data_IF_614428053807
#
_entry.id   IF_614428053807
#
_cell.length_a   1.000
_cell.length_b   1.000
_cell.length_c   1.000
_cell.angle_alpha   90.00
_cell.angle_beta   90.00
_cell.angle_gamma   90.00
#
_symmetry.space_group_name_H-M   'P 1'
#
loop_
_entity.id
_entity.type
_entity.pdbx_description
1 polymer ?
#
# COMPACT_ATOMS: atom_id res chain seq x y z
N UNK A 1 24.01 -14.92 -49.19
CA UNK A 1 23.99 -16.12 -48.70
C UNK A 1 22.98 -16.39 -47.69
N UNK A 2 21.58 -16.28 -47.74
CA UNK A 2 21.03 -17.68 -48.18
C UNK A 2 20.79 -18.21 -46.66
N UNK A 3 19.78 -18.21 -46.01
CA UNK A 3 18.01 -18.38 -46.28
C UNK A 3 17.53 -17.86 -44.83
N UNK A 4 16.31 -17.54 -45.29
CA UNK A 4 15.20 -17.65 -44.83
C UNK A 4 14.96 -18.86 -43.95
N UNK A 5 14.02 -17.87 -42.40
CA UNK A 5 13.10 -19.49 -42.15
C UNK A 5 12.41 -18.33 -41.23
N UNK A 6 11.53 -18.08 -41.71
CA UNK A 6 10.19 -17.74 -40.40
C UNK A 6 9.43 -19.07 -40.15
N UNK A 7 9.39 -18.71 -38.93
CA UNK A 7 8.03 -19.81 -38.36
C UNK A 7 8.40 -20.94 -37.30
N UNK A 8 8.38 -20.30 -35.85
CA UNK A 8 7.22 -21.48 -35.45
C UNK A 8 6.71 -20.87 -34.37
N UNK A 9 5.39 -20.32 -34.48
CA UNK A 9 4.65 -20.00 -33.10
C UNK A 9 3.83 -21.42 -32.49
N UNK A 10 4.71 -21.61 -31.33
CA UNK A 10 4.04 -22.83 -30.68
C UNK A 10 3.59 -22.39 -28.99
N UNK A 11 2.21 -22.04 -28.74
CA UNK A 11 1.53 -21.87 -27.66
C UNK A 11 1.40 -23.05 -26.95
N UNK A 12 2.10 -23.27 -25.98
CA UNK A 12 1.67 -24.78 -24.72
C UNK A 12 2.16 -24.14 -23.64
N UNK A 13 1.47 -23.76 -22.87
CA UNK A 13 0.92 -22.91 -21.60
C UNK A 13 1.61 -24.19 -20.18
N UNK A 14 2.88 -23.49 -19.20
CA UNK A 14 3.45 -24.17 -18.44
C UNK A 14 3.11 -22.98 -17.40
N UNK A 15 1.56 -23.21 -16.48
CA UNK A 15 1.19 -22.46 -15.53
C UNK A 15 2.06 -23.49 -13.85
N UNK A 16 2.16 -22.08 -12.79
CA UNK A 16 2.55 -22.68 -11.40
C UNK A 16 4.24 -22.85 -11.78
N UNK A 17 5.15 -22.23 -10.96
CA UNK A 17 5.09 -21.87 -9.47
C UNK A 17 5.25 -20.51 -9.45
N UNK A 18 4.45 -19.85 -8.87
CA UNK A 18 4.60 -18.53 -8.04
C UNK A 18 5.11 -19.05 -6.91
N UNK A 19 5.75 -18.11 -5.90
CA UNK A 19 6.34 -17.74 -5.06
C UNK A 19 6.63 -16.57 -4.78
N UNK A 20 5.75 -15.92 -4.72
CA UNK A 20 5.77 -14.26 -4.55
C UNK A 20 5.66 -14.18 -3.04
N UNK A 21 7.00 -14.35 -1.90
CA UNK A 21 6.70 -14.04 -0.76
C UNK A 21 6.30 -12.68 -0.96
N UNK A 22 4.97 -12.26 -0.76
CA UNK A 22 4.37 -10.66 -0.37
C UNK A 22 4.81 -10.78 1.47
N UNK A 23 5.86 -10.16 1.45
CA UNK A 23 6.05 -9.63 2.35
C UNK A 23 4.92 -8.12 3.49
N UNK A 24 3.66 -8.93 3.78
CA UNK A 24 3.14 -7.83 3.73
C UNK A 24 3.34 -6.65 5.13
N UNK A 25 3.29 -5.57 4.50
CA UNK A 25 4.04 -4.36 5.31
C UNK A 25 3.60 -4.87 6.91
N UNK A 26 4.55 -4.80 7.82
CA UNK A 26 4.92 -5.20 9.29
C UNK A 26 3.57 -3.90 9.48
N UNK A 27 2.39 -3.68 10.24
CA UNK A 27 1.98 -2.38 10.49
C UNK A 27 2.41 -2.16 11.91
N UNK A 28 3.53 -1.00 11.35
CA UNK A 28 4.46 -0.35 12.65
C UNK A 28 3.25 0.16 13.19
N UNK A 29 2.93 0.36 14.76
CA UNK A 29 2.57 1.26 15.32
C UNK A 29 2.48 2.50 16.09
N UNK A 30 1.50 3.50 15.46
CA UNK A 30 1.90 4.78 15.67
C UNK A 30 1.97 5.38 17.25
N UNK A 31 3.10 6.83 16.92
CA UNK A 31 2.75 7.26 18.21
C UNK A 31 1.31 7.29 18.28
N UNK A 32 0.86 6.64 19.46
CA UNK A 32 -1.04 6.74 19.61
C UNK A 32 -1.27 8.52 20.07
N UNK A 33 -1.59 9.34 19.07
CA UNK A 33 -1.70 10.61 18.90
C UNK A 33 -3.22 10.76 19.71
N UNK A 34 -3.41 11.02 21.00
CA UNK A 34 -4.43 12.14 21.40
C UNK A 34 -5.39 12.18 20.73
N UNK A 35 -5.11 13.20 19.50
CA UNK A 35 -5.82 14.19 18.94
C UNK A 35 -5.21 14.67 17.54
N UNK A 36 -5.63 15.02 16.99
CA UNK A 36 -4.88 15.64 15.75
C UNK A 36 -4.02 16.58 15.86
N UNK A 37 -4.02 17.74 16.88
CA UNK A 37 -3.14 18.64 17.45
C UNK A 37 -1.96 18.24 17.50
N UNK A 38 -1.85 17.26 18.23
CA UNK A 38 -0.41 16.22 18.37
C UNK A 38 -0.10 15.83 17.75
N UNK A 39 -0.66 14.93 16.10
CA UNK A 39 -0.51 14.93 15.12
C UNK A 39 0.42 15.66 14.25
N UNK A 40 -0.24 16.82 14.16
CA UNK A 40 -0.19 18.45 13.34
C UNK A 40 1.30 18.53 13.85
N UNK A 41 1.33 18.97 15.29
CA UNK A 41 2.70 19.33 16.09
C UNK A 41 4.14 18.24 15.56
N UNK A 42 3.78 16.91 15.66
CA UNK A 42 4.46 16.24 14.66
C UNK A 42 5.06 16.24 13.02
N UNK A 43 4.18 17.05 12.80
CA UNK A 43 3.94 17.64 11.28
C UNK A 43 3.04 16.16 10.46
N UNK A 44 2.14 15.49 11.28
CA UNK A 44 1.74 14.23 10.86
C UNK A 44 0.23 14.81 10.32
N UNK A 45 0.13 14.93 8.72
CA UNK A 45 -1.21 15.18 8.32
C UNK A 45 -2.12 13.71 7.81
N UNK A 46 -2.93 14.01 7.36
CA UNK A 46 -3.89 13.01 6.08
C UNK A 46 -3.19 11.88 6.28
N UNK A 47 -3.37 10.74 7.61
CA UNK A 47 -2.95 9.34 8.18
C UNK A 47 -4.09 8.75 7.48
N UNK A 48 -3.96 8.24 6.24
CA UNK A 48 -4.98 7.08 6.09
C UNK A 48 -5.17 5.78 6.46
N UNK A 49 -6.38 4.97 6.84
CA UNK A 49 -6.89 3.51 7.26
C UNK A 49 -5.64 2.67 7.40
N UNK A 50 -4.58 2.53 6.10
CA UNK A 50 -3.75 1.76 6.40
C UNK A 50 -2.44 2.46 7.46
N UNK A 51 -2.49 3.42 7.29
CA UNK A 51 -1.10 4.16 8.19
C UNK A 51 -1.30 3.73 9.94
N UNK A 52 -0.02 3.62 10.52
CA UNK A 52 0.32 2.71 11.85
C UNK A 52 -0.55 3.80 12.95
N UNK A 53 -0.62 5.46 12.80
CA UNK A 53 -0.93 6.04 13.30
C UNK A 53 -2.24 6.43 13.08
N UNK A 54 -3.27 6.20 12.36
CA UNK A 54 -4.65 5.75 11.96
C UNK A 54 -5.21 5.30 13.29
N UNK A 55 -6.07 6.31 13.51
CA UNK A 55 -6.80 5.51 14.53
C UNK A 55 -9.01 6.31 14.34
N UNK A 56 -9.97 5.19 14.11
CA UNK A 56 -11.20 5.65 14.04
C UNK A 56 -11.49 6.92 15.19
N UNK A 57 -11.03 7.25 16.10
CA UNK A 57 -11.40 8.16 16.73
C UNK A 57 -10.92 9.76 16.44
N UNK A 58 -9.75 9.90 15.36
CA UNK A 58 -9.32 10.89 15.15
C UNK A 58 -9.99 10.90 13.03
N UNK A 59 -10.28 10.08 12.70
CA UNK A 59 -11.53 10.14 11.63
C UNK A 59 -12.29 10.71 11.74
N UNK A 60 -12.80 11.91 11.79
CA UNK A 60 -14.13 12.57 12.60
C UNK A 60 -14.98 12.41 11.13
N UNK A 61 -15.27 12.60 10.03
CA UNK A 61 -15.76 12.46 8.60
C UNK A 61 -16.24 10.35 8.34
N UNK A 62 -15.06 10.07 9.30
CA UNK A 62 -15.29 8.33 8.85
C UNK A 62 -14.41 7.99 7.05
N UNK A 63 -14.32 9.04 6.60
CA UNK A 63 -13.75 8.83 5.42
C UNK A 63 -12.66 8.06 4.65
N UNK A 64 -12.19 7.73 6.22
CA UNK A 64 -10.86 6.96 6.00
C UNK A 64 -9.61 7.39 6.10
N UNK A 65 -9.10 9.01 6.23
CA UNK A 65 -8.33 9.90 6.32
C UNK A 65 -8.35 10.57 8.19
N UNK A 66 -7.95 9.98 8.75
CA UNK A 66 -7.50 10.91 9.90
C UNK A 66 -6.38 12.25 10.15
N UNK A 67 -6.75 13.12 10.63
CA UNK A 67 -6.07 15.08 10.55
C UNK A 67 -5.92 14.68 9.67
N UNK A 68 -7.06 15.49 8.98
CA UNK A 68 -6.61 15.39 7.59
C UNK A 68 -6.11 17.35 7.41
N UNK A 69 -5.69 17.72 6.74
CA UNK A 69 -4.82 19.04 6.24
C UNK A 69 -5.58 20.25 6.36
N UNK A 70 -6.83 20.29 5.65
CA UNK A 70 -7.87 21.47 5.55
C UNK A 70 -9.06 22.12 6.55
#
# INVERSE_FOLDING_TARGET
MTVRAFLVATALGTAALGTGLAVAPAAVAGPPYKNCTEAHKDGRYDIPRGDQAYRPSLDRDNDGIACESY
#
